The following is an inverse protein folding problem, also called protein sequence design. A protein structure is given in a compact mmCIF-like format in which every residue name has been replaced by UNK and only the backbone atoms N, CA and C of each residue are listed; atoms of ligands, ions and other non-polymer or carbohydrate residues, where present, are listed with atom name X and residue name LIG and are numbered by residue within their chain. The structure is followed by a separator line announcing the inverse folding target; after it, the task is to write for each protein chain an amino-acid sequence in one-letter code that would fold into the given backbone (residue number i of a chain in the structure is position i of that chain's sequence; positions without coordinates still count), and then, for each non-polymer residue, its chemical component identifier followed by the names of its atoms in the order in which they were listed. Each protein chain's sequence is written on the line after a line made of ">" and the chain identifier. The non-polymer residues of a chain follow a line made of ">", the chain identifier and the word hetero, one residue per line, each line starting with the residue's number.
data_IF_301388195129
#
_entry.id   IF_301388195129
#
_cell.length_a   1.000
_cell.length_b   1.000
_cell.length_c   1.000
_cell.angle_alpha   90.00
_cell.angle_beta   90.00
_cell.angle_gamma   90.00
#
_symmetry.space_group_name_H-M   'P 1'
#
loop_
_entity.id
_entity.type
_entity.pdbx_description
1 polymer ?
#
# COMPACT_ATOMS: atom_id res chain seq x y z
N UNK A 1 -18.27 -5.28 3.10
CA UNK A 1 -17.74 -6.88 3.88
C UNK A 1 -17.15 -7.71 3.48
N UNK A 2 -15.92 -8.28 3.63
CA UNK A 2 -15.47 -9.31 3.10
C UNK A 2 -15.64 -10.42 3.73
N UNK A 3 -15.75 -11.10 2.96
CA UNK A 3 -16.51 -12.80 3.30
C UNK A 3 -15.62 -13.63 2.47
N UNK A 4 -15.84 -14.88 2.91
CA UNK A 4 -15.88 -16.03 2.26
C UNK A 4 -17.13 -16.89 1.44
N UNK A 5 -17.26 -17.32 0.02
CA UNK A 5 -17.99 -18.33 -0.60
C UNK A 5 -17.23 -19.40 -0.38
N UNK A 6 -18.17 -20.88 0.52
CA UNK A 6 -17.24 -22.15 0.44
C UNK A 6 -18.04 -22.94 0.02
N UNK A 7 -17.96 -24.10 -1.25
CA UNK A 7 -18.27 -24.95 -1.47
C UNK A 7 -18.42 -26.14 -0.55
N UNK A 8 -19.66 -26.57 0.00
CA UNK A 8 -19.65 -27.88 0.78
C UNK A 8 -19.06 -29.03 0.01
N UNK A 9 -18.97 -30.47 0.68
CA UNK A 9 -19.07 -31.96 0.06
C UNK A 9 -20.18 -32.36 -0.20
N UNK A 10 -21.33 -31.92 -0.21
CA UNK A 10 -22.65 -32.01 -0.42
C UNK A 10 -23.10 -31.17 -1.67
N UNK A 11 -22.28 -30.59 -2.01
CA UNK A 11 -22.59 -29.04 -3.44
C UNK A 11 -22.84 -27.94 -3.24
N UNK A 12 -23.64 -27.46 -1.83
CA UNK A 12 -23.90 -26.70 -1.27
C UNK A 12 -23.16 -25.29 -1.14
N UNK A 13 -23.60 -23.87 -0.87
CA UNK A 13 -22.62 -22.83 -1.38
C UNK A 13 -22.75 -22.61 0.43
N UNK A 14 -21.56 -21.82 1.20
CA UNK A 14 -22.34 -21.08 2.27
C UNK A 14 -21.37 -19.70 2.09
N UNK A 15 -22.14 -18.91 3.08
CA UNK A 15 -21.18 -17.71 2.95
C UNK A 15 -20.89 -17.49 4.53
N UNK A 16 -19.32 -17.09 4.44
CA UNK A 16 -19.01 -16.38 5.89
C UNK A 16 -18.61 -15.04 5.94
N UNK A 17 -19.13 -14.25 6.52
CA UNK A 17 -18.41 -12.71 6.64
C UNK A 17 -17.96 -12.55 7.62
N UNK A 18 -17.02 -11.51 7.48
CA UNK A 18 -16.22 -10.91 8.89
C UNK A 18 -17.74 -10.27 9.83
N UNK A 19 -17.56 -10.34 11.19
CA UNK A 19 -18.43 -10.03 12.05
C UNK A 19 -19.04 -10.80 12.25
N UNK A 20 -19.23 -12.01 11.93
CA UNK A 20 -19.98 -13.61 12.17
C UNK A 20 -19.09 -14.18 13.39
N UNK A 21 -20.63 -14.47 14.38
CA UNK A 21 -19.79 -15.78 15.10
C UNK A 21 -19.18 -16.61 14.52
N UNK A 22 -18.07 -17.41 15.37
CA UNK A 22 -17.94 -18.50 15.23
C UNK A 22 -18.68 -19.67 15.22
N UNK A 23 -19.23 -19.78 15.85
CA UNK A 23 -20.21 -20.52 16.22
C UNK A 23 -21.37 -20.89 15.42
N UNK A 24 -21.97 -19.51 14.53
CA UNK A 24 -22.80 -19.94 13.39
C UNK A 24 -22.10 -20.66 12.26
N UNK A 25 -20.67 -20.11 11.72
CA UNK A 25 -20.29 -20.35 11.06
C UNK A 25 -19.70 -21.92 10.99
N UNK A 26 -19.23 -22.29 12.05
CA UNK A 26 -19.26 -23.65 12.58
C UNK A 26 -20.36 -24.24 12.10
N UNK A 27 -21.88 -23.94 12.26
CA UNK A 27 -22.64 -24.68 12.15
C UNK A 27 -23.22 -24.64 10.34
N UNK A 28 -22.83 -23.60 9.57
CA UNK A 28 -22.80 -23.45 8.25
C UNK A 28 -21.79 -24.38 7.55
N UNK A 29 -20.67 -25.02 8.17
CA UNK A 29 -19.92 -25.48 7.44
C UNK A 29 -19.90 -27.04 8.04
N UNK A 30 -20.58 -27.60 9.22
CA UNK A 30 -21.08 -28.85 9.37
C UNK A 30 -19.97 -29.61 10.51
N UNK A 31 -19.78 -30.77 11.04
CA UNK A 31 -19.22 -30.89 12.30
C UNK A 31 -17.64 -31.35 11.77
N UNK A 32 -17.73 -31.82 11.01
CA UNK A 32 -16.16 -32.11 10.40
C UNK A 32 -14.54 -30.55 10.11
N UNK A 33 -15.13 -29.39 10.86
CA UNK A 33 -14.49 -28.88 10.78
C UNK A 33 -13.54 -28.58 12.60
N UNK A 34 -13.91 -29.41 13.16
CA UNK A 34 -13.11 -29.60 14.55
C UNK A 34 -13.02 -28.43 15.33
N UNK A 35 -11.31 -28.09 15.52
CA UNK A 35 -10.31 -27.32 16.43
C UNK A 35 -10.16 -26.13 15.19
N UNK A 36 -10.88 -26.11 14.33
CA UNK A 36 -10.11 -25.23 13.22
C UNK A 36 -9.98 -23.45 13.51
N UNK A 37 -11.02 -23.08 14.40
CA UNK A 37 -10.95 -21.87 15.00
C UNK A 37 -10.01 -21.49 16.19
N UNK A 38 -9.59 -22.98 16.82
CA UNK A 38 -8.70 -22.72 17.91
C UNK A 38 -7.55 -21.62 17.31
N UNK A 39 -6.80 -21.80 16.50
CA UNK A 39 -5.54 -21.64 16.04
C UNK A 39 -5.81 -20.12 15.22
N UNK A 40 -7.44 -19.60 14.82
CA UNK A 40 -7.62 -18.74 14.31
C UNK A 40 -8.00 -17.39 15.40
N UNK A 41 -9.39 -17.32 16.04
CA UNK A 41 -9.93 -16.78 16.58
C UNK A 41 -9.35 -16.36 18.17
N UNK A 42 -8.46 -14.90 18.18
CA UNK A 42 -8.53 -14.29 19.45
C UNK A 42 -9.09 -14.11 20.73
N UNK A 43 -9.82 -15.15 20.97
CA UNK A 43 -10.60 -15.69 21.67
C UNK A 43 -12.22 -14.35 22.12
N UNK A 44 -12.28 -13.36 21.33
CA UNK A 44 -13.88 -12.78 20.62
C UNK A 44 -14.75 -13.28 20.37
N UNK A 45 -14.56 -14.70 19.74
CA UNK A 45 -15.79 -15.43 19.01
C UNK A 45 -16.47 -14.80 17.67
N UNK A 46 -15.63 -14.05 17.27
CA UNK A 46 -15.79 -13.05 16.39
C UNK A 46 -15.33 -13.15 14.96
N UNK A 47 -15.55 -13.53 14.07
CA UNK A 47 -14.20 -13.57 12.28
C UNK A 47 -14.28 -12.03 12.25
N UNK A 48 -12.98 -11.76 12.37
CA UNK A 48 -12.28 -10.40 12.02
C UNK A 48 -11.86 -10.56 10.58
N UNK A 49 -11.17 -9.43 10.15
CA UNK A 49 -10.61 -9.34 9.16
C UNK A 49 -9.18 -10.15 8.60
N UNK A 50 -8.71 -10.17 10.01
CA UNK A 50 -7.61 -11.01 9.98
C UNK A 50 -7.37 -12.65 9.88
N UNK A 51 -8.41 -12.92 10.72
CA UNK A 51 -8.81 -14.08 10.91
C UNK A 51 -9.76 -14.80 9.84
N UNK A 52 -10.37 -14.05 8.88
CA UNK A 52 -10.68 -14.35 7.52
C UNK A 52 -9.90 -15.46 6.49
N UNK A 53 -8.65 -14.69 6.39
CA UNK A 53 -7.64 -14.86 5.80
C UNK A 53 -6.64 -16.23 6.35
N UNK A 54 -6.48 -16.59 7.73
CA UNK A 54 -6.39 -17.44 8.40
C UNK A 54 -7.12 -18.91 7.89
N UNK A 55 -8.81 -18.58 8.34
CA UNK A 55 -10.02 -19.39 7.94
C UNK A 55 -9.96 -19.80 6.28
N UNK A 56 -9.60 -18.98 5.63
CA UNK A 56 -9.63 -19.64 4.07
C UNK A 56 -8.15 -20.55 4.45
N UNK A 57 -7.50 -20.28 4.63
CA UNK A 57 -5.81 -20.98 4.49
C UNK A 57 -6.06 -22.59 4.78
N UNK A 58 -6.95 -22.41 6.25
CA UNK A 58 -7.20 -23.82 7.19
C UNK A 58 -8.54 -24.77 5.99
N UNK A 59 -9.66 -23.66 4.97
CA UNK A 59 -10.16 -24.31 4.30
C UNK A 59 -9.78 -25.31 3.45
N UNK A 60 -8.98 -23.99 2.72
CA UNK A 60 -8.14 -25.16 1.32
C UNK A 60 -6.95 -26.33 2.16
N UNK A 61 -6.45 -26.22 3.17
CA UNK A 61 -5.86 -27.20 3.76
C UNK A 61 -6.81 -28.61 4.06
N UNK A 62 -8.00 -28.38 4.27
CA UNK A 62 -9.23 -29.62 4.47
C UNK A 62 -9.90 -29.60 3.07
N UNK A 63 -9.33 -29.39 2.12
CA UNK A 63 -9.89 -29.58 1.12
C UNK A 63 -11.47 -28.81 0.68
N UNK A 64 -11.69 -28.02 1.13
CA UNK A 64 -13.03 -27.33 1.04
C UNK A 64 -12.59 -26.22 -0.04
N UNK A 65 -13.28 -25.93 -1.34
CA UNK A 65 -13.78 -25.56 -2.19
C UNK A 65 -13.96 -23.78 -2.04
N UNK A 66 -12.94 -23.18 -1.49
CA UNK A 66 -13.23 -21.41 -1.86
C UNK A 66 -13.86 -21.32 -3.12
N UNK A 67 -14.45 -19.99 -3.25
CA UNK A 67 -14.77 -19.64 -4.41
C UNK A 67 -13.56 -18.42 -4.28
N UNK A 68 -13.15 -18.25 -6.21
CA UNK A 68 -11.98 -17.36 -5.85
C UNK A 68 -12.04 -16.44 -7.45
N UNK A 69 -11.65 -15.51 -7.37
CA UNK A 69 -11.73 -14.36 -8.48
C UNK A 69 -11.01 -14.86 -9.53
N UNK A 70 -11.26 -14.38 -10.77
CA UNK A 70 -10.21 -14.03 -12.02
C UNK A 70 -9.48 -14.51 -11.84
N UNK A 71 -8.27 -13.87 -10.65
CA UNK A 71 -6.93 -13.37 -10.56
C UNK A 71 -6.00 -15.00 -9.87
N UNK A 72 -7.31 -15.74 -9.65
CA UNK A 72 -7.55 -17.13 -9.30
C UNK A 72 -6.37 -17.36 -7.79
N UNK A 73 -6.54 -16.60 -7.23
CA UNK A 73 -5.64 -16.60 -6.05
C UNK A 73 -7.09 -15.85 -4.75
N UNK A 74 -7.44 -14.66 -4.82
CA UNK A 74 -8.42 -14.21 -4.21
C UNK A 74 -9.61 -14.48 -4.18
N UNK A 75 -10.37 -14.46 -2.76
CA UNK A 75 -11.90 -14.99 -2.50
C UNK A 75 -12.47 -14.11 -3.33
N UNK A 76 -13.55 -14.67 -4.28
CA UNK A 76 -14.45 -13.75 -5.30
C UNK A 76 -14.64 -12.70 -4.29
N UNK A 77 -16.15 -12.62 -3.20
CA UNK A 77 -16.04 -12.01 -2.46
C UNK A 77 -15.47 -10.80 -1.80
N UNK A 78 -14.13 -11.39 -1.27
CA UNK A 78 -13.22 -10.30 -0.42
C UNK A 78 -12.97 -9.50 -2.26
N UNK A 79 -12.49 -10.44 -3.18
CA UNK A 79 -12.25 -9.37 -4.79
C UNK A 79 -13.13 -8.27 -4.90
N UNK A 80 -14.48 -9.03 -4.75
CA UNK A 80 -15.46 -7.58 -5.14
C UNK A 80 -15.55 -6.33 -4.54
N UNK A 81 -15.63 -6.91 -3.16
CA UNK A 81 -15.37 -5.68 -2.29
C UNK A 81 -14.43 -4.81 -2.15
N UNK A 82 -13.24 -5.29 -2.40
CA UNK A 82 -12.51 -4.26 -2.86
C UNK A 82 -12.17 -3.80 -4.08
N UNK A 83 -12.74 -4.39 -4.99
CA UNK A 83 -13.44 -3.73 -6.18
C UNK A 83 -14.21 -2.64 -5.92
N UNK A 84 -15.12 -3.11 -5.28
CA UNK A 84 -16.51 -1.71 -5.54
C UNK A 84 -15.82 -0.28 -4.33
N UNK A 85 -14.80 -0.83 -3.52
CA UNK A 85 -14.17 0.06 -2.78
C UNK A 85 -13.41 1.18 -3.84
N UNK A 86 -12.89 0.55 -4.79
CA UNK A 86 -12.22 1.26 -5.76
C UNK A 86 -13.41 2.16 -6.76
N UNK A 87 -14.25 1.18 -7.19
CA UNK A 87 -15.10 1.61 -7.86
C UNK A 87 -16.01 3.33 -6.88
N UNK A 88 -15.91 3.42 -5.75
CA UNK A 88 -16.77 4.82 -4.99
C UNK A 88 -15.68 5.75 -5.10
N UNK A 89 -13.93 5.83 -5.46
CA UNK A 89 -13.36 6.49 -5.37
C UNK A 89 -13.67 7.65 -7.25
N UNK A 90 -14.76 6.93 -8.04
CA UNK A 90 -14.98 7.74 -9.46
C UNK A 90 -16.11 8.39 -8.98
N UNK A 91 -16.25 9.03 -9.70
CA UNK A 91 -17.21 10.26 -10.06
C UNK A 91 -17.93 9.63 -12.08
N UNK A 92 -19.22 9.23 -12.42
CA UNK A 92 -19.16 8.43 -13.28
C UNK A 92 -19.26 9.92 -14.84
N UNK A 93 -19.88 10.67 -14.24
CA UNK A 93 -19.93 11.85 -15.47
C UNK A 93 -18.69 12.38 -15.40
N UNK A 94 -17.98 12.41 -14.39
CA UNK A 94 -16.80 13.12 -14.92
C UNK A 94 -15.75 12.35 -15.42
N UNK A 95 -16.14 10.42 -15.20
CA UNK A 95 -14.98 9.49 -15.68
C UNK A 95 -15.63 9.29 -17.32
N UNK A 96 -17.27 9.06 -17.17
CA UNK A 96 -17.78 9.18 -19.18
C UNK A 96 -16.56 9.83 -20.00
N UNK A 97 -16.32 11.14 -19.49
CA UNK A 97 -15.12 11.65 -20.90
C UNK A 97 -13.88 11.46 -20.98
N UNK A 98 -13.17 10.49 -20.22
CA UNK A 98 -12.37 9.97 -20.76
C UNK A 98 -12.02 9.03 -21.35
N UNK A 99 -13.12 8.16 -21.69
CA UNK A 99 -13.96 6.92 -22.56
C UNK A 99 -14.36 6.73 -23.41
N UNK A 100 -14.17 5.45 -24.54
CA UNK A 100 -15.48 5.38 -25.42
C UNK A 100 -16.56 5.23 -25.02
N UNK A 101 -17.57 6.38 -25.12
CA UNK A 101 -18.71 5.92 -24.82
C UNK A 101 -19.56 5.44 -26.15
N UNK A 102 -19.43 5.69 -27.08
CA UNK A 102 -20.18 5.26 -28.64
C UNK A 102 -20.03 3.62 -28.46
N UNK A 103 -21.81 3.65 -28.92
CA UNK A 103 -22.12 1.93 -28.99
C UNK A 103 -21.21 1.25 -29.82
N UNK A 104 -20.43 1.52 -30.60
CA UNK A 104 -19.31 1.36 -31.87
C UNK A 104 -18.39 0.74 -30.82
N UNK A 105 -18.06 1.21 -30.04
CA UNK A 105 -16.57 0.73 -28.74
C UNK A 105 -16.70 0.06 -27.89
N UNK A 106 -17.94 0.27 -27.50
CA UNK A 106 -18.61 -1.29 -26.38
C UNK A 106 -17.66 -2.25 -26.55
N UNK A 107 -17.41 -3.05 -24.96
CA UNK A 107 -17.30 -4.16 -25.18
C UNK A 107 -18.09 -4.94 -25.08
N UNK A 108 -18.27 -6.33 -25.84
CA UNK A 108 -19.61 -7.05 -25.37
C UNK A 108 -19.05 -7.88 -24.87
N UNK A 109 -19.77 -8.64 -23.63
CA UNK A 109 -19.24 -10.00 -22.71
C UNK A 109 -19.94 -11.09 -23.77
N UNK A 110 -18.44 -11.79 -23.63
CA UNK A 110 -18.72 -13.24 -24.07
C UNK A 110 -19.15 -13.99 -23.33
N UNK A 111 -19.21 -15.84 -23.72
CA UNK A 111 -18.63 -17.01 -22.77
C UNK A 111 -17.34 -16.72 -22.36
N UNK A 112 -17.24 -16.60 -21.34
CA UNK A 112 -15.96 -16.91 -20.35
C UNK A 112 -14.76 -15.98 -20.18
N UNK A 113 -16.06 -14.53 -20.61
CA UNK A 113 -15.24 -13.60 -19.99
C UNK A 113 -15.11 -12.55 -18.93
N UNK A 114 -13.95 -12.64 -18.42
CA UNK A 114 -13.59 -11.84 -16.93
C UNK A 114 -13.49 -10.02 -17.16
N UNK A 115 -14.13 -9.60 -16.03
CA UNK A 115 -13.84 -8.29 -16.39
C UNK A 115 -12.11 -8.32 -16.02
N UNK A 116 -11.45 -9.02 -15.07
CA UNK A 116 -10.34 -8.50 -15.31
C UNK A 116 -9.07 -9.32 -16.49
N UNK A 117 -9.64 -10.16 -17.14
CA UNK A 117 -9.45 -10.30 -18.35
C UNK A 117 -9.29 -9.53 -19.20
N UNK A 118 -10.83 -8.24 -19.18
CA UNK A 118 -11.42 -7.37 -20.28
C UNK A 118 -10.15 -6.29 -19.75
N UNK A 119 -10.28 -5.94 -18.80
CA UNK A 119 -9.00 -5.00 -18.42
C UNK A 119 -7.90 -5.14 -18.77
N UNK A 120 -7.81 -6.16 -18.17
CA UNK A 120 -5.87 -6.68 -18.69
C UNK A 120 -5.46 -6.25 -20.27
N UNK A 121 -6.47 -6.71 -20.79
CA UNK A 121 -6.50 -6.94 -22.51
C UNK A 121 -6.67 -5.20 -22.68
N UNK A 122 -7.83 -4.47 -22.05
CA UNK A 122 -7.71 -3.04 -22.66
C UNK A 122 -6.59 -2.04 -22.24
N UNK A 123 -6.04 -2.61 -21.24
CA UNK A 123 -4.63 -1.72 -20.05
C UNK A 123 -3.66 -2.04 -21.42
N UNK A 124 -3.24 -3.56 -21.80
CA UNK A 124 -2.51 -3.89 -22.73
C UNK A 124 -2.29 -2.87 -24.18
N UNK A 125 -3.78 -3.25 -24.63
CA UNK A 125 -3.91 -2.56 -26.08
C UNK A 125 -3.96 -0.91 -26.19
N UNK A 126 -3.74 0.01 -25.05
CA UNK A 126 -3.62 1.26 -24.59
C UNK A 126 -2.37 1.95 -24.18
N UNK A 127 -1.39 0.28 -24.34
CA UNK A 127 0.34 0.73 -23.69
C UNK A 127 0.52 0.76 -22.46
N UNK A 128 -0.55 1.04 -21.75
CA UNK A 128 -0.98 0.96 -20.53
C UNK A 128 -0.05 -0.17 -19.29
N UNK A 129 0.42 0.41 -17.82
CA UNK A 129 0.45 -0.78 -17.03
C UNK A 129 -0.30 -1.52 -16.92
N UNK A 130 -0.40 -3.11 -17.05
CA UNK A 130 -0.98 -4.40 -16.94
C UNK A 130 -0.80 -4.95 -15.91
N UNK A 131 -0.27 -4.89 -14.48
CA UNK A 131 0.27 -5.18 -13.45
C UNK A 131 -1.37 -5.59 -12.72
N UNK A 132 -1.33 -6.01 -11.32
CA UNK A 132 -2.57 -6.44 -10.61
C UNK A 132 -3.63 -5.62 -9.99
N UNK A 133 -2.64 -4.21 -10.01
CA UNK A 133 -3.05 -2.96 -9.39
C UNK A 133 -3.87 -1.81 -10.64
N UNK A 134 -3.00 -1.67 -11.55
CA UNK A 134 -3.60 -1.19 -12.50
C UNK A 134 -5.13 -1.30 -13.37
N UNK A 135 -5.16 -3.78 -13.39
CA UNK A 135 -5.75 -3.95 -13.52
C UNK A 135 -7.29 -4.03 -13.11
N UNK A 136 -7.11 -3.89 -11.53
CA UNK A 136 -7.60 -3.83 -10.61
C UNK A 136 -8.28 -2.31 -10.77
N UNK A 137 -7.52 -1.51 -10.63
CA UNK A 137 -8.15 -0.20 -11.19
C UNK A 137 -8.75 0.18 -12.37
N UNK A 138 -8.39 -0.45 -13.28
CA UNK A 138 -9.53 -0.54 -14.74
C UNK A 138 -10.84 -1.17 -14.48
N UNK A 139 -10.87 -1.88 -13.72
CA UNK A 139 -12.18 -2.58 -13.23
C UNK A 139 -12.91 -1.90 -12.92
N UNK A 140 -11.85 -1.19 -11.78
CA UNK A 140 -13.34 -0.35 -10.57
C UNK A 140 -13.74 1.05 -11.44
N UNK A 141 -13.17 1.72 -12.63
CA UNK A 141 -13.47 2.02 -13.95
C UNK A 141 -14.91 1.95 -14.26
N UNK A 142 -14.43 0.68 -14.80
CA UNK A 142 -15.78 -0.51 -15.94
C UNK A 142 -16.76 -0.21 -14.40
N UNK A 143 -16.56 -0.85 -13.72
CA UNK A 143 -17.63 -1.29 -12.47
C UNK A 143 -18.52 0.56 -12.40
N UNK A 144 -17.91 1.27 -12.02
CA UNK A 144 -18.76 2.81 -12.35
C UNK A 144 -18.84 3.15 -13.32
N UNK A 145 -18.62 3.04 -14.53
CA UNK A 145 -19.01 3.56 -15.36
C UNK A 145 -20.41 3.07 -15.72
N UNK A 146 -20.15 1.57 -15.51
CA UNK A 146 -21.25 0.67 -16.27
C UNK A 146 -21.81 -0.19 -14.84
N UNK A 147 -21.88 0.50 -13.89
CA UNK A 147 -22.90 0.58 -12.30
C UNK A 147 -22.73 -0.89 -12.09
N UNK A 148 -21.59 -1.89 -12.28
CA UNK A 148 -21.68 -3.20 -11.84
C UNK A 148 -21.45 -3.42 -10.42
N UNK A 149 -21.76 -3.80 -9.44
CA UNK A 149 -22.14 -4.35 -8.38
C UNK A 149 -21.66 -5.60 -8.01
N UNK A 150 -21.49 -6.10 -8.52
CA UNK A 150 -20.55 -7.81 -8.67
C UNK A 150 -19.62 -8.20 -10.10
N UNK A 151 -18.55 -7.97 -9.48
CA UNK A 151 -17.51 -7.64 -10.60
C UNK A 151 -16.87 -9.32 -11.56
N UNK A 152 -17.84 -10.19 -10.58
CA UNK A 152 -17.35 -11.37 -11.01
C UNK A 152 -18.29 -12.35 -11.89
N UNK A 153 -19.46 -11.39 -11.85
CA UNK A 153 -20.15 -12.21 -11.98
C UNK A 153 -21.31 -10.78 -13.25
N UNK A 154 -20.72 -10.79 -14.40
CA UNK A 154 -21.32 -10.02 -15.32
C UNK A 154 -21.95 -10.96 -16.11
N UNK A 155 -23.14 -10.57 -16.72
CA UNK A 155 -24.33 -11.27 -17.34
C UNK A 155 -23.40 -11.32 -19.31
N UNK A 156 -23.42 -12.28 -20.01
CA UNK A 156 -23.17 -12.20 -21.13
C UNK A 156 -24.27 -11.59 -22.28
N UNK A 157 -23.88 -10.92 -22.83
CA UNK A 157 -24.41 -9.86 -24.28
C UNK A 157 -24.30 -8.80 -23.52
N UNK A 158 -23.77 -7.77 -21.94
CA UNK A 158 -23.76 -7.27 -21.36
C UNK A 158 -22.36 -6.48 -22.76
N UNK A 159 -23.14 -4.73 -22.78
CA UNK A 159 -22.05 -4.22 -23.49
C UNK A 159 -21.79 -3.18 -22.65
N UNK A 160 -20.07 -2.60 -22.59
CA UNK A 160 -19.57 -2.50 -21.59
C UNK A 160 -18.20 -0.88 -22.07
N UNK A 161 -18.81 -0.16 -21.00
CA UNK A 161 -17.57 1.05 -21.06
C UNK A 161 -16.07 0.16 -20.85
N UNK A 162 -15.19 0.17 -21.58
CA UNK A 162 -13.97 -0.58 -21.25
C UNK A 162 -12.23 0.40 -22.00
N UNK A 163 -12.54 1.02 -22.96
CA UNK A 163 -11.43 1.67 -23.64
C UNK A 163 -11.31 3.41 -23.64
N UNK A 164 -10.38 3.67 -23.14
CA UNK A 164 -10.35 5.58 -23.00
C UNK A 164 -10.33 5.82 -24.43
N UNK A 165 -11.08 7.06 -24.59
CA UNK A 165 -10.97 8.27 -26.03
C UNK A 165 -10.41 8.25 -26.72
N UNK A 166 -9.09 8.20 -26.01
CA UNK A 166 -7.33 8.78 -26.32
C UNK A 166 -6.68 7.59 -25.93
N UNK A 167 -5.72 6.91 -26.25
CA UNK A 167 -4.40 6.64 -25.77
C UNK A 167 -4.07 7.95 -25.01
N UNK A 168 -3.73 8.35 -24.08
CA UNK A 168 -3.04 9.58 -23.39
C UNK A 168 -1.44 8.28 -23.14
N UNK A 169 -1.03 8.85 -24.09
CA UNK A 169 0.61 9.42 -23.55
C UNK A 169 0.66 9.60 -22.51
N UNK A 170 1.51 8.84 -21.61
CA UNK A 170 1.85 9.34 -20.20
C UNK A 170 1.89 10.47 -20.44
N UNK A 171 1.03 11.61 -19.71
CA UNK A 171 1.53 13.23 -19.91
C UNK A 171 2.74 13.49 -19.02
N UNK A 172 3.97 13.62 -19.34
CA UNK A 172 4.77 14.76 -18.66
C UNK A 172 3.65 15.41 -17.60
N UNK A 173 4.21 15.43 -16.15
CA UNK A 173 3.56 16.40 -15.40
C UNK A 173 2.84 17.52 -15.56
N UNK A 174 1.46 17.49 -15.08
CA UNK A 174 0.27 18.37 -14.93
C UNK A 174 1.42 19.50 -14.08
N UNK A 175 1.80 20.22 -14.43
CA UNK A 175 2.46 21.81 -14.30
C UNK A 175 1.10 22.39 -13.50
N UNK A 176 0.90 22.54 -12.19
CA UNK A 176 -0.07 23.19 -11.44
C UNK A 176 0.25 24.51 -11.76
N UNK A 177 -0.27 25.73 -12.49
CA UNK A 177 -0.23 26.99 -13.35
C UNK A 177 -0.36 28.26 -11.89
N UNK A 178 0.57 28.59 -12.21
CA UNK A 178 1.20 30.06 -11.44
C UNK A 178 -0.21 30.62 -11.14
N UNK A 179 -0.66 31.11 -10.04
CA UNK A 179 -2.15 31.77 -9.70
C UNK A 179 -1.94 33.03 -9.52
N UNK A 180 -2.16 33.92 -10.27
CA UNK A 180 -2.50 35.25 -10.41
C UNK A 180 -3.90 35.59 -9.68
N UNK A 181 -3.95 36.49 -8.76
CA UNK A 181 -5.11 36.62 -8.55
C UNK A 181 -6.76 37.52 -9.00
N UNK A 182 -7.86 36.73 -8.42
CA UNK A 182 -9.34 37.24 -8.81
C UNK A 182 -9.93 37.60 -7.33
N UNK A 183 -10.54 38.09 -7.86
CA UNK A 183 -11.12 39.85 -6.84
C UNK A 183 -11.76 39.05 -5.56
N UNK A 184 -11.51 40.46 -4.76
CA UNK A 184 -11.64 40.32 -3.59
C UNK A 184 -13.19 40.50 -2.83
N UNK A 185 -13.68 39.43 -2.19
CA UNK A 185 -15.17 39.20 -1.50
C UNK A 185 -14.42 39.33 -0.75
N UNK A 186 -15.65 40.11 0.86
CA UNK A 186 -15.07 40.51 1.86
C UNK A 186 -15.55 39.29 2.86
N UNK A 187 -14.28 39.28 3.61
CA UNK A 187 -14.48 38.77 4.90
C UNK A 187 -15.59 37.76 5.56
N UNK A 188 -15.11 36.79 6.15
CA UNK A 188 -15.56 35.80 7.19
C UNK A 188 -14.26 34.87 7.69
N UNK A 189 -13.90 35.37 8.47
CA UNK A 189 -12.70 34.55 9.51
C UNK A 189 -12.69 32.76 9.70
N UNK A 190 -12.06 32.23 9.01
CA UNK A 190 -12.25 31.09 9.07
C UNK A 190 -12.32 30.16 10.61
N UNK A 191 -13.43 29.43 10.89
CA UNK A 191 -13.22 29.08 12.35
C UNK A 191 -12.10 27.91 12.04
N UNK A 192 -11.27 28.31 12.94
CA UNK A 192 -10.39 27.03 13.12
C UNK A 192 -11.08 25.28 13.45
N UNK A 193 -10.69 24.81 12.52
CA UNK A 193 -10.70 23.22 12.21
C UNK A 193 -10.33 22.80 13.65
N UNK A 194 -11.26 21.68 14.44
CA UNK A 194 -10.63 21.25 15.48
C UNK A 194 -9.50 20.31 15.04
N UNK A 195 -8.22 20.63 16.40
CA UNK A 195 -7.11 19.90 16.31
C UNK A 195 -7.04 18.44 16.42
N UNK A 196 -6.76 17.92 15.98
CA UNK A 196 -6.93 16.30 16.25
C UNK A 196 -6.20 16.21 17.40
N UNK A 197 -6.85 15.40 18.19
CA UNK A 197 -5.85 14.96 19.71
C UNK A 197 -5.40 13.91 19.65
N UNK A 198 -3.70 13.95 20.27
CA UNK A 198 -3.10 13.06 19.74
C UNK A 198 -3.61 11.44 20.35
N UNK A 199 -4.83 11.26 20.52
CA UNK A 199 -5.49 10.13 21.21
C UNK A 199 -6.28 9.84 20.16
N UNK A 200 -6.07 10.48 19.51
CA UNK A 200 -7.33 9.69 17.68
C UNK A 200 -6.41 8.96 16.79
N UNK A 201 -5.04 9.96 16.65
CA UNK A 201 -4.33 9.71 15.76
C UNK A 201 -3.44 7.96 15.89
N UNK A 202 -3.55 7.61 16.57
CA UNK A 202 -2.68 6.39 17.51
C UNK A 202 -3.88 5.40 16.71
N UNK A 203 -5.08 5.39 16.10
CA UNK A 203 -5.35 4.32 15.65
C UNK A 203 -5.60 4.29 13.95
N UNK A 204 -5.11 5.30 14.08
CA UNK A 204 -5.28 5.53 12.05
C UNK A 204 -4.28 4.66 11.57
N UNK A 205 -4.40 3.58 10.12
CA UNK A 205 -3.99 3.29 9.87
C UNK A 205 -2.94 4.38 8.82
N UNK A 206 -2.18 4.40 7.72
CA UNK A 206 -1.38 5.58 7.29
C UNK A 206 -2.23 5.47 6.23
N UNK A 207 -2.93 4.60 5.59
CA UNK A 207 -4.10 4.72 4.34
C UNK A 207 -5.06 5.02 4.32
N UNK A 208 -5.08 5.62 6.07
CA UNK A 208 -6.47 5.83 5.99
C UNK A 208 -6.45 7.87 6.54
N UNK A 209 -4.98 8.35 6.66
CA UNK A 209 -4.59 9.62 6.90
C UNK A 209 -4.23 10.38 5.39
N UNK A 210 -5.44 11.58 5.78
CA UNK A 210 -4.87 12.53 4.62
C UNK A 210 -4.00 13.28 4.69
N UNK A 211 -2.94 13.71 3.69
CA UNK A 211 -1.57 14.49 3.87
C UNK A 211 -1.47 15.81 4.75
N UNK A 212 -2.49 16.61 4.89
CA UNK A 212 -2.78 17.31 6.74
C UNK A 212 -2.70 16.56 7.63
N UNK A 213 -3.69 15.29 7.97
CA UNK A 213 -3.71 14.60 9.51
C UNK A 213 -1.75 13.95 9.31
N UNK A 214 -1.18 13.34 8.23
CA UNK A 214 0.32 13.16 8.18
C UNK A 214 1.02 14.20 8.59
N UNK A 215 0.92 15.32 8.16
CA UNK A 215 1.94 16.68 8.46
C UNK A 215 1.73 16.63 10.14
N UNK A 216 0.19 16.90 10.75
CA UNK A 216 0.02 17.36 11.97
C UNK A 216 1.01 15.78 13.13
N UNK A 217 0.49 14.47 12.50
CA UNK A 217 0.96 14.14 13.21
C UNK A 217 2.50 13.65 13.15
N UNK A 218 2.95 13.63 11.62
CA UNK A 218 4.51 13.59 11.67
C UNK A 218 5.71 14.56 11.99
N UNK A 219 4.87 15.90 11.31
CA UNK A 219 5.42 16.59 11.18
C UNK A 219 5.75 17.18 9.84
N UNK A 220 6.08 18.08 9.32
CA UNK A 220 6.04 18.74 8.13
C UNK A 220 7.18 18.72 7.38
N UNK A 221 7.92 17.32 7.13
CA UNK A 221 9.13 16.83 6.79
C UNK A 221 9.05 16.52 6.12
N UNK A 222 9.32 17.71 4.55
CA UNK A 222 9.24 17.40 3.29
C UNK A 222 10.10 17.24 1.94
N UNK A 223 11.06 16.59 2.13
CA UNK A 223 11.98 16.16 2.17
C UNK A 223 11.84 15.23 1.16
N UNK A 224 11.99 15.01 -0.14
CA UNK A 224 11.81 14.13 -0.91
C UNK A 224 12.94 13.09 -1.41
N UNK A 225 12.42 12.03 -0.96
CA UNK A 225 13.52 10.98 -0.80
C UNK A 225 14.47 10.51 -2.08
N UNK A 226 13.82 10.68 -3.15
CA UNK A 226 13.64 10.63 -4.75
C UNK A 226 14.76 11.44 -5.24
N UNK A 227 15.49 12.95 -4.55
CA UNK A 227 16.11 13.60 -4.96
C UNK A 227 17.65 12.84 -4.73
N UNK A 228 17.91 12.61 -5.39
CA UNK A 228 19.93 12.19 -5.55
C UNK A 228 20.77 13.18 -4.37
N UNK A 229 20.80 12.05 -3.87
CA UNK A 229 22.65 12.88 -2.63
C UNK A 229 23.06 13.49 -3.96
N UNK A 230 23.88 14.43 -3.95
CA UNK A 230 25.04 15.01 -4.84
C UNK A 230 26.45 14.62 -4.40
N UNK A 231 26.88 14.80 -3.50
CA UNK A 231 28.07 14.18 -2.82
C UNK A 231 28.20 13.02 -3.39
N UNK A 232 29.40 12.20 -3.08
CA UNK A 232 30.34 10.88 -3.44
C UNK A 232 30.65 9.88 -2.35
N UNK A 233 30.84 8.53 -2.34
CA UNK A 233 31.11 7.90 -1.22
C UNK A 233 32.24 8.25 -0.39
N UNK A 234 33.42 9.32 -0.40
CA UNK A 234 34.28 9.53 0.66
C UNK A 234 33.47 10.44 1.16
N UNK A 235 33.00 11.55 0.57
CA UNK A 235 32.06 12.21 1.46
C UNK A 235 31.04 11.60 2.67
N UNK A 236 30.47 10.56 2.39
CA UNK A 236 29.69 9.55 3.16
C UNK A 236 30.64 9.13 3.73
N UNK A 237 31.98 8.63 3.71
CA UNK A 237 32.61 8.12 4.66
C UNK A 237 33.30 9.03 5.26
N UNK A 238 33.41 10.13 5.11
CA UNK A 238 33.47 11.13 6.18
C UNK A 238 32.53 11.39 7.50
N UNK A 239 31.38 11.59 6.82
CA UNK A 239 30.68 11.14 7.99
C UNK A 239 30.42 10.21 8.66
N UNK A 240 30.45 9.09 8.26
CA UNK A 240 30.30 7.59 8.50
C UNK A 240 31.45 7.15 10.04
N UNK A 241 32.56 7.70 9.84
CA UNK A 241 33.63 7.36 10.34
C UNK A 241 33.13 7.66 12.11
N UNK A 242 33.71 6.20 12.48
CA UNK A 242 33.23 6.10 13.56
C UNK A 242 32.09 5.55 14.15
N UNK A 243 31.45 5.92 13.42
CA UNK A 243 29.52 4.95 13.26
C UNK A 243 29.24 3.30 13.37
N UNK A 244 30.12 2.95 14.01
CA UNK A 244 29.89 1.20 13.96
C UNK A 244 30.14 0.54 12.63
N UNK A 245 29.33 -0.72 12.63
CA UNK A 245 29.35 -0.97 11.25
C UNK A 245 29.09 -0.31 9.98
N UNK A 246 28.68 1.21 10.11
CA UNK A 246 28.53 1.61 9.21
C UNK A 246 29.30 2.51 8.79
N UNK A 247 30.70 2.69 9.17
CA UNK A 247 32.22 2.71 8.99
C UNK A 247 32.70 2.40 7.72
N UNK A 248 32.78 3.18 6.69
CA UNK A 248 33.52 2.85 5.64
C UNK A 248 32.27 2.28 3.97
N UNK A 249 31.10 2.26 4.48
CA UNK A 249 29.63 2.10 3.94
C UNK A 249 28.96 2.72 2.83
N UNK A 250 29.75 4.18 2.38
CA UNK A 250 29.64 5.07 1.73
C UNK A 250 29.45 4.79 0.24
N UNK A 251 30.28 3.83 0.09
CA UNK A 251 29.72 3.15 -1.42
C UNK A 251 28.62 2.18 -1.24
N UNK A 252 28.24 1.63 -0.44
CA UNK A 252 26.87 0.90 -0.61
C UNK A 252 25.83 1.74 -0.42
N UNK A 253 25.59 2.77 -0.11
CA UNK A 253 24.67 3.91 -0.01
C UNK A 253 24.75 4.44 -1.48
N UNK A 254 25.94 5.25 -2.17
CA UNK A 254 25.57 5.08 -3.27
C UNK A 254 25.33 4.00 -4.84
N UNK A 255 26.16 3.11 -4.15
CA UNK A 255 25.10 2.27 -5.30
C UNK A 255 23.77 1.77 -4.95
N UNK A 256 23.15 1.67 -4.08
CA UNK A 256 21.89 1.52 -3.74
C UNK A 256 21.27 3.04 -4.28
N UNK A 257 21.39 4.18 -3.74
CA UNK A 257 20.80 5.59 -4.64
C UNK A 257 20.56 5.12 -6.46
N UNK A 258 21.93 5.11 -6.77
CA UNK A 258 21.85 4.87 -8.07
C UNK A 258 21.39 3.54 -8.82
N UNK A 259 20.92 2.66 -8.07
CA UNK A 259 20.21 1.11 -8.27
C UNK A 259 18.90 1.65 -8.57
N UNK A 260 18.02 2.84 -7.28
CA UNK A 260 17.04 2.46 -6.86
C UNK A 260 16.22 3.52 -7.05
N UNK A 261 17.09 4.94 -7.33
CA UNK A 261 16.28 6.20 -7.14
C UNK A 261 16.25 6.67 -5.76
N UNK A 262 16.70 6.25 -4.89
CA UNK A 262 16.59 6.76 -3.18
C UNK A 262 17.35 7.51 -3.07
N UNK A 263 17.53 8.71 -2.13
CA UNK A 263 19.22 9.55 -1.70
C UNK A 263 19.73 8.54 -0.80
N UNK A 264 21.16 8.63 -1.14
CA UNK A 264 22.14 8.03 -0.34
C UNK A 264 22.21 8.43 0.72
N UNK A 265 22.31 9.93 0.83
CA UNK A 265 22.07 10.62 2.29
C UNK A 265 20.67 9.93 3.13
N UNK A 266 19.66 10.06 2.35
CA UNK A 266 18.29 9.60 3.56
C UNK A 266 18.53 8.31 3.56
N UNK A 267 19.03 7.45 2.84
CA UNK A 267 19.61 5.63 3.16
C UNK A 267 20.07 6.04 4.76
N UNK A 268 21.53 6.63 4.53
CA UNK A 268 22.49 6.81 5.69
C UNK A 268 21.76 7.20 6.58
N UNK A 269 20.90 8.35 6.52
CA UNK A 269 20.06 9.14 7.57
C UNK A 269 18.86 7.81 8.22
N UNK A 270 18.69 7.03 7.43
CA UNK A 270 17.56 6.36 7.98
C UNK A 270 18.73 5.10 8.95
N UNK A 271 19.70 4.55 8.68
CA UNK A 271 20.68 3.75 9.31
C UNK A 271 21.03 4.27 10.30
N UNK A 272 21.38 5.23 10.71
CA UNK A 272 21.99 6.05 11.56
C UNK A 272 20.99 6.00 12.60
N UNK A 273 19.64 6.53 11.99
CA UNK A 273 18.50 7.39 12.97
C UNK A 273 18.00 5.82 13.80
N UNK A 274 18.30 4.56 12.85
CA UNK A 274 17.53 3.22 13.35
C UNK A 274 18.75 2.48 14.15
N UNK A 275 20.17 2.82 14.32
CA UNK A 275 21.18 1.93 15.00
C UNK A 275 22.10 2.46 15.30
N UNK A 276 22.50 3.80 14.78
CA UNK A 276 23.39 4.40 15.32
C UNK A 276 24.89 3.98 14.43
N UNK A 277 24.95 2.50 13.89
CA UNK A 277 25.60 1.44 13.32
C UNK A 277 26.65 0.53 14.93
N UNK A 278 25.73 0.69 15.85
CA UNK A 278 26.39 0.10 16.86
C UNK A 278 25.20 -0.57 17.47
N UNK A 279 24.20 -0.65 17.05
CA UNK A 279 22.73 -1.73 17.66
C UNK A 279 23.33 -3.03 17.69
N UNK A 280 22.86 -3.95 18.72
CA UNK A 280 23.09 -5.36 18.59
C UNK A 280 22.71 -6.15 17.47
N UNK A 281 21.59 -5.67 16.78
CA UNK A 281 20.79 -5.72 15.35
C UNK A 281 21.93 -5.54 14.34
N UNK A 282 22.06 -4.00 14.22
CA UNK A 282 23.56 -4.19 13.19
C UNK A 282 24.64 -5.06 13.71
N UNK A 283 25.08 -5.05 14.53
CA UNK A 283 26.19 -6.05 14.92
C UNK A 283 26.19 -7.36 14.40
N UNK A 284 25.54 -7.61 14.88
CA UNK A 284 24.92 -9.28 15.06
C UNK A 284 24.36 -10.04 13.96
N UNK A 285 23.43 -9.01 13.29
CA UNK A 285 22.46 -9.15 11.99
C UNK A 285 22.56 -8.70 10.92
N UNK A 286 23.78 -7.91 10.96
CA UNK A 286 23.95 -6.89 9.80
C UNK A 286 22.54 -5.88 9.23
N UNK A 287 21.89 -5.53 10.40
CA UNK A 287 20.59 -5.09 10.15
C UNK A 287 20.26 -3.54 10.68
N UNK A 288 21.21 -2.53 9.74
CA UNK A 288 21.18 -1.48 10.24
C UNK A 288 20.08 -0.51 9.90
N UNK A 289 19.01 -1.14 9.81
CA UNK A 289 17.86 -0.35 9.36
C UNK A 289 16.29 -0.68 9.97
N UNK A 290 16.39 -1.93 10.87
CA UNK A 290 15.32 -2.67 12.10
C UNK A 290 14.58 -3.64 10.71
N UNK A 291 14.79 -3.63 9.84
CA UNK A 291 14.10 -4.86 9.16
C UNK A 291 13.51 -5.67 9.90
N UNK A 292 12.19 -6.28 9.91
CA UNK A 292 11.31 -7.65 10.11
C UNK A 292 11.45 -8.62 9.41
N UNK A 293 10.96 -9.76 9.97
CA UNK A 293 10.68 -11.02 9.21
C UNK A 293 9.49 -11.52 9.62
N UNK A 294 9.08 -12.87 9.06
CA UNK A 294 8.31 -13.41 10.21
C UNK A 294 8.86 -14.08 11.05
N UNK A 295 9.86 -14.39 11.15
CA UNK A 295 10.66 -15.47 12.38
C UNK A 295 11.53 -14.02 13.12
N UNK A 296 11.29 -13.07 13.37
CA UNK A 296 11.59 -12.23 14.26
C UNK A 296 12.77 -10.75 13.18
N UNK A 297 13.72 -10.72 13.92
CA UNK A 297 14.21 -9.44 12.76
C UNK A 297 15.58 -10.25 12.18
N UNK A 298 15.29 -9.60 10.71
CA UNK A 298 16.08 -10.61 9.55
C UNK A 298 17.34 -10.14 9.61
N UNK A 299 18.29 -11.42 9.43
CA UNK A 299 19.68 -11.61 9.33
C UNK A 299 19.81 -10.91 7.80
N UNK A 300 20.97 -10.50 7.67
CA UNK A 300 21.49 -10.41 6.55
C UNK A 300 23.19 -10.44 5.77
N UNK A 301 23.86 -11.02 5.43
CA UNK A 301 24.90 -11.56 4.84
C UNK A 301 26.49 -10.63 5.14
N UNK A 302 26.04 -8.99 5.00
CA UNK A 302 26.59 -8.04 5.14
C UNK A 302 25.74 -6.75 5.43
N UNK A 303 26.45 -5.72 5.84
CA UNK A 303 25.77 -4.60 5.99
C UNK A 303 25.24 -3.84 4.42
N UNK A 304 25.78 -3.98 3.56
CA UNK A 304 25.76 -3.59 1.96
C UNK A 304 24.10 -4.31 1.73
N UNK A 305 23.89 -5.46 2.05
CA UNK A 305 22.98 -6.29 1.54
C UNK A 305 21.78 -5.66 2.47
N UNK A 306 21.50 -5.40 3.33
CA UNK A 306 20.81 -4.54 4.12
C UNK A 306 20.36 -2.88 3.83
N UNK A 307 21.01 -2.26 2.89
CA UNK A 307 21.26 -0.54 2.64
C UNK A 307 20.45 -1.32 1.22
N UNK A 308 20.97 -2.36 0.39
CA UNK A 308 20.07 -2.30 -1.11
C UNK A 308 18.81 -2.89 -0.91
N UNK A 309 18.61 -3.75 0.26
CA UNK A 309 17.25 -3.91 0.49
C UNK A 309 16.31 -3.06 1.29
N UNK A 310 16.85 -2.06 1.93
CA UNK A 310 16.28 -1.02 2.23
C UNK A 310 15.80 0.01 1.33
N UNK A 311 16.68 0.22 0.24
CA UNK A 311 16.75 1.06 -0.92
C UNK A 311 15.31 0.47 -2.06
N UNK A 312 15.52 -0.35 -1.91
CA UNK A 312 14.57 -1.60 -2.95
C UNK A 312 12.92 -1.40 -2.54
N UNK A 313 12.90 -1.63 -0.88
CA UNK A 313 12.23 -1.48 0.00
C UNK A 313 11.15 -0.54 -0.70
N UNK A 314 11.86 1.03 -0.22
CA UNK A 314 11.53 2.45 -0.28
C UNK A 314 10.79 2.49 -1.71
N UNK A 315 11.92 2.48 -2.71
CA UNK A 315 12.06 2.27 -4.06
C UNK A 315 9.70 1.78 -4.85
N UNK A 316 10.44 0.15 -4.33
CA UNK A 316 9.65 -0.68 -4.89
C UNK A 316 7.68 -0.39 -3.72
N UNK A 317 8.02 -0.22 -2.83
CA UNK A 317 6.98 -0.56 -1.06
C UNK A 317 6.62 0.59 -0.96
N UNK A 318 7.48 2.20 -0.93
CA UNK A 318 6.29 3.71 -0.51
C UNK A 318 6.83 4.07 -1.77
N UNK A 319 7.69 4.69 -2.50
CA UNK A 319 7.31 5.50 -3.92
C UNK A 319 6.63 4.96 -4.60
N UNK A 320 7.02 3.74 -5.75
CA UNK A 320 6.59 2.78 -6.51
C UNK A 320 4.75 2.20 -6.08
N UNK A 321 4.88 1.49 -5.11
CA UNK A 321 3.95 0.94 -4.69
C UNK A 321 3.96 1.12 -3.25
N UNK A 322 2.95 1.86 -2.43
CA UNK A 322 2.99 2.51 -1.28
C UNK A 322 1.76 1.56 -0.22
N UNK A 323 1.30 1.05 -1.44
CA UNK A 323 0.38 0.24 -0.81
C UNK A 323 -1.14 0.21 -1.78
N UNK A 324 -2.33 -0.74 -1.12
CA UNK A 324 -3.63 -0.25 -1.70
C UNK A 324 -4.15 0.78 -2.01
N UNK A 325 -3.63 1.86 -1.97
CA UNK A 325 -3.85 3.12 -1.82
C UNK A 325 -3.29 3.78 -3.11
N UNK A 326 -2.25 3.47 -4.06
CA UNK A 326 -1.76 3.76 -5.10
C UNK A 326 -1.05 5.48 -5.05
N UNK A 327 -1.26 5.83 -4.02
CA UNK A 327 -0.01 6.89 -3.47
C UNK A 327 1.12 7.05 -3.12
N UNK A 328 2.29 7.46 -4.42
CA UNK A 328 3.55 7.62 -4.06
C UNK A 328 3.95 8.23 -3.41
N UNK A 329 4.85 7.72 -1.91
CA UNK A 329 4.74 8.37 -0.35
C UNK A 329 6.65 8.50 -0.63
N UNK A 330 6.64 10.09 -0.92
CA UNK A 330 8.30 10.43 -0.88
C UNK A 330 8.42 11.29 -0.29
N UNK A 331 7.49 11.92 0.65
CA UNK A 331 8.13 12.72 1.90
C UNK A 331 8.28 11.97 3.27
N UNK A 332 9.85 12.45 3.74
CA UNK A 332 10.04 11.64 5.05
C UNK A 332 8.70 11.80 5.88
N UNK A 333 7.60 12.41 6.02
CA UNK A 333 6.79 12.40 7.00
C UNK A 333 5.64 10.98 6.52
N UNK A 334 5.71 10.92 5.00
CA UNK A 334 4.90 10.19 4.61
C UNK A 334 5.54 8.68 4.44
N UNK A 335 6.78 8.36 4.80
CA UNK A 335 7.92 7.25 4.93
C UNK A 335 7.47 7.15 6.12
N UNK A 336 7.75 7.53 7.17
CA UNK A 336 7.33 8.04 8.91
C UNK A 336 5.95 7.19 9.13
N UNK A 337 4.91 7.63 8.47
CA UNK A 337 3.95 7.48 8.56
C UNK A 337 3.38 5.83 8.64
N UNK A 338 4.77 5.10 7.44
CA UNK A 338 4.19 3.70 7.15
C UNK A 338 5.65 2.88 7.58
N UNK A 339 6.16 3.35 7.96
CA UNK A 339 8.01 2.87 8.24
C UNK A 339 7.93 2.77 9.76
N UNK A 340 7.78 3.84 10.44
CA UNK A 340 7.73 3.98 12.06
C UNK A 340 5.78 5.01 12.22
N UNK A 341 5.17 3.68 12.45
CA UNK A 341 4.17 4.82 12.44
C UNK A 341 3.62 5.01 14.44
N UNK A 342 2.79 6.30 14.37
CA UNK A 342 2.66 6.13 15.95
C UNK A 342 1.47 5.29 16.53
N UNK A 343 1.12 4.37 15.26
CA UNK A 343 0.04 3.17 16.01
C UNK A 343 0.92 2.12 16.27
N UNK A 344 2.28 1.77 16.46
CA UNK A 344 3.35 0.64 16.30
C UNK A 344 3.55 1.35 18.49
N UNK A 345 3.35 0.07 18.71
CA UNK A 345 3.23 0.55 20.50
C UNK A 345 4.40 -0.27 21.31
N UNK A 346 4.98 -0.66 20.19
CA UNK A 346 6.06 -2.06 20.74
C UNK A 346 7.16 -0.92 21.16
N UNK A 347 7.72 0.39 20.93
CA UNK A 347 8.61 1.12 21.01
C UNK A 347 7.82 2.57 21.51
N UNK A 348 7.43 2.85 22.46
CA UNK A 348 6.91 3.96 23.07
C UNK A 348 6.61 5.26 21.90
N UNK A 349 5.13 4.83 21.44
CA UNK A 349 4.40 5.56 20.43
C UNK A 349 4.78 7.22 20.36
N UNK A 350 5.28 7.53 20.99
CA UNK A 350 4.92 8.97 21.23
C UNK A 350 6.71 9.41 21.01
N UNK A 351 7.82 8.48 20.87
CA UNK A 351 9.37 8.45 19.63
C UNK A 351 8.75 8.86 18.26
N UNK A 352 8.08 7.80 17.90
CA UNK A 352 7.83 7.22 16.38
C UNK A 352 7.34 8.35 15.81
N UNK A 353 6.62 9.51 16.05
CA UNK A 353 6.12 10.86 15.74
C UNK A 353 7.48 11.34 15.02
N UNK A 354 8.98 11.31 15.70
CA UNK A 354 9.94 12.23 15.67
C UNK A 354 10.80 11.83 14.75
N UNK A 355 10.40 9.97 14.44
CA UNK A 355 11.01 9.28 13.71
C UNK A 355 11.73 10.36 12.08
N UNK A 356 10.82 10.96 11.59
CA UNK A 356 11.29 11.93 10.40
C UNK A 356 12.07 13.17 10.47
N UNK A 357 11.90 13.66 12.03
CA UNK A 357 12.41 14.84 12.19
C UNK A 357 14.02 13.91 12.40
N UNK A 358 14.45 13.07 13.22
CA UNK A 358 15.31 12.39 13.49
C UNK A 358 16.42 12.13 12.48
N UNK A 359 15.48 11.73 11.16
CA UNK A 359 16.53 11.15 9.59
C UNK A 359 17.08 12.49 9.12
N UNK A 360 15.54 13.15 9.38
CA UNK A 360 16.37 14.62 8.42
C UNK A 360 17.63 15.91 8.91
N UNK A 361 17.80 15.73 10.25
CA UNK A 361 18.44 16.13 11.01
C UNK A 361 20.07 15.61 10.49
N UNK A 362 19.44 14.31 10.34
CA UNK A 362 21.00 13.15 9.66
C UNK A 362 21.28 13.77 8.20
N UNK A 363 20.50 13.84 7.76
CA UNK A 363 20.73 13.83 5.85
C UNK A 363 21.34 15.43 5.91
N UNK A 364 20.59 16.73 6.87
CA UNK A 364 21.37 17.33 6.99
C UNK A 364 22.70 17.86 7.36
N UNK A 365 23.43 16.66 8.61
CA UNK A 365 24.41 16.93 8.65
C UNK A 365 25.59 16.14 7.77
N UNK A 366 24.90 14.88 7.17
CA UNK A 366 25.92 14.31 5.63
C UNK A 366 26.20 15.23 4.61
N UNK A 367 25.17 15.97 4.07
CA UNK A 367 25.26 17.14 3.77
C UNK A 367 25.84 18.56 3.82
N UNK A 368 26.57 18.61 4.95
CA UNK A 368 27.15 19.42 5.24
C UNK A 368 29.01 18.96 5.13
N UNK A 369 28.84 17.83 5.91
CA UNK A 369 30.05 17.10 6.10
C UNK A 369 30.99 16.79 4.68
#
# INVERSE_FOLDING_TARGET
>A
MSGLNVKLQNGGTVNINTGEHIDNIKKKLGEDIGNFFESIDNGNKILDANEIDKLKSKLIEKNYKVEVAADGNTPAKAYNAAIQNIRSKYDPEKLKKDFKTEEADLHEIKRGDSLYAIAKNALRKEGLPHDARSINERIGQIACLNNINDVNNVKVGTKLIVNLAAPKAIPPKAVVAENKPAPKISKAEPKQNPKISHSSAKNLHWTQMSDEQMREIYGNYSRDITTPYSGNAEDLNRYLKGKGVLSGQGQAFIDAQNKYGISAAVLAGIAISESGGTSSLARKRFNVTSISSSRGWRRFNNVSECIDYTASMLANRYVKNSGLSGVSLKTLYQINAKYCPVSDTRNNSSNNRFWAQNVENKVREIEKA
#
